data_IF_900697376447
#
_entry.id   IF_900697376447
#
_cell.length_a   1.000
_cell.length_b   1.000
_cell.length_c   1.000
_cell.angle_alpha   90.00
_cell.angle_beta   90.00
_cell.angle_gamma   90.00
#
_symmetry.space_group_name_H-M   'P 1'
#
loop_
_entity.id
_entity.type
_entity.pdbx_description
1 polymer ?
#
# COMPACT_ATOMS: atom_id res chain seq x y z
N UNK A 1 -5.60 5.42 -5.82
CA UNK A 1 -6.27 4.76 -4.71
C UNK A 1 -6.74 2.88 -4.61
N UNK A 2 -7.64 2.70 -6.08
CA UNK A 2 -8.02 1.34 -6.09
C UNK A 2 -7.16 0.29 -5.98
N UNK A 3 -5.87 0.51 -6.34
CA UNK A 3 -4.76 -0.33 -6.29
C UNK A 3 -4.18 -0.55 -5.13
N UNK A 4 -4.04 0.62 -4.19
CA UNK A 4 -3.48 0.62 -3.01
C UNK A 4 -4.43 -0.01 -2.07
N UNK A 5 -5.88 0.17 -1.96
CA UNK A 5 -7.00 -0.76 -1.20
C UNK A 5 -6.95 -2.17 -1.88
N UNK A 6 -6.58 -2.26 -2.78
CA UNK A 6 -6.33 -3.88 -3.80
C UNK A 6 -5.29 -4.44 -2.31
N UNK A 7 -4.06 -4.15 -2.48
CA UNK A 7 -2.97 -4.70 -1.94
C UNK A 7 -3.30 -4.47 -0.34
N UNK A 8 -3.69 -3.29 0.08
CA UNK A 8 -4.05 -3.34 1.76
C UNK A 8 -4.91 -4.99 2.08
N UNK A 9 -5.88 -4.71 1.32
CA UNK A 9 -7.09 -5.64 1.43
C UNK A 9 -6.25 -7.11 1.37
N UNK A 10 -5.42 -7.35 0.26
CA UNK A 10 -5.02 -8.39 -0.28
C UNK A 10 -4.15 -9.22 0.90
N UNK A 11 -3.20 -8.07 1.40
CA UNK A 11 -2.32 -8.26 2.60
C UNK A 11 -2.51 -8.36 3.80
N UNK A 12 -3.80 -7.69 4.25
CA UNK A 12 -4.44 -8.10 5.75
C UNK A 12 -5.23 -9.54 4.98
N UNK A 13 -5.64 -10.15 4.24
CA UNK A 13 -5.72 -11.48 3.95
C UNK A 13 -4.61 -12.56 4.20
N UNK A 14 -3.54 -12.59 3.19
CA UNK A 14 -2.00 -13.15 3.71
C UNK A 14 -2.10 -13.28 4.70
N UNK A 15 -1.80 -11.91 5.60
CA UNK A 15 -1.47 -12.09 7.13
C UNK A 15 -2.62 -12.67 7.92
N UNK A 16 -3.27 -12.91 8.08
CA UNK A 16 -4.48 -13.47 8.61
C UNK A 16 -4.84 -15.12 8.42
N UNK A 17 -4.12 -15.58 7.45
CA UNK A 17 -4.02 -16.77 6.68
C UNK A 17 -3.51 -17.37 7.14
N UNK A 18 -2.04 -16.56 7.64
CA UNK A 18 -0.87 -17.09 7.56
C UNK A 18 -0.32 -17.61 6.51
N UNK A 19 -0.66 -16.94 5.26
CA UNK A 19 0.00 -17.26 3.80
C UNK A 19 0.82 -16.43 3.25
N UNK A 20 1.96 -15.74 4.33
CA UNK A 20 3.01 -15.18 4.14
C UNK A 20 4.15 -16.12 4.33
N UNK A 21 5.27 -15.87 2.92
CA UNK A 21 6.14 -16.86 2.61
C UNK A 21 7.56 -16.53 3.62
N UNK A 22 8.22 -17.54 3.93
CA UNK A 22 9.34 -17.15 5.00
C UNK A 22 10.13 -16.21 4.74
N UNK A 23 10.79 -15.26 5.23
CA UNK A 23 11.57 -14.35 4.75
C UNK A 23 10.75 -13.42 3.65
N UNK A 24 9.38 -13.10 4.22
CA UNK A 24 8.71 -11.71 3.38
C UNK A 24 9.06 -10.90 4.40
N UNK A 25 9.11 -9.58 3.48
CA UNK A 25 9.09 -8.58 4.05
C UNK A 25 8.49 -7.74 3.90
N UNK A 26 8.00 -7.30 2.56
CA UNK A 26 6.70 -5.85 2.31
C UNK A 26 6.58 -5.84 0.66
N UNK A 27 5.14 -5.80 0.48
CA UNK A 27 5.15 -5.03 -0.76
C UNK A 27 5.22 -3.97 -0.63
N UNK A 28 5.85 -3.35 -2.13
CA UNK A 28 6.27 -2.08 -2.93
C UNK A 28 5.07 -1.46 -3.40
N UNK A 29 4.43 -0.28 -3.08
CA UNK A 29 3.50 -0.06 -3.98
C UNK A 29 3.90 1.51 -4.82
N UNK A 30 4.36 1.44 -5.90
CA UNK A 30 4.71 2.22 -6.55
C UNK A 30 3.93 3.27 -7.28
N UNK A 31 4.03 4.76 -6.70
CA UNK A 31 2.73 6.14 -6.79
C UNK A 31 3.87 7.40 -7.54
N UNK A 32 3.79 7.21 -8.76
CA UNK A 32 3.76 8.57 -9.65
C UNK A 32 3.48 10.02 -8.93
N UNK A 33 4.36 11.12 -8.90
CA UNK A 33 4.49 12.12 -8.74
C UNK A 33 3.01 13.40 -8.87
N UNK A 34 2.42 12.70 -10.17
CA UNK A 34 1.14 13.39 -10.30
C UNK A 34 0.33 12.65 -9.68
N UNK A 35 0.03 11.48 -9.54
CA UNK A 35 -0.24 10.85 -8.55
C UNK A 35 -0.55 11.48 -6.83
N UNK A 36 0.86 11.44 -6.59
CA UNK A 36 1.02 11.99 -4.80
C UNK A 36 0.30 13.87 -5.20
N UNK A 37 0.63 14.40 -5.97
CA UNK A 37 0.31 15.77 -5.92
C UNK A 37 -1.24 16.31 -5.74
N UNK A 38 -1.99 14.91 -5.77
CA UNK A 38 -3.68 15.16 -5.58
C UNK A 38 -3.71 15.30 -4.28
N UNK A 39 -4.30 16.10 -3.35
CA UNK A 39 -4.27 16.78 -2.56
C UNK A 39 -5.13 16.27 -1.18
N UNK A 40 -5.53 15.02 -2.04
CA UNK A 40 -5.95 13.72 -1.05
C UNK A 40 -5.40 12.81 -1.06
N UNK A 41 -4.73 12.39 -1.65
CA UNK A 41 -3.69 10.76 -1.47
C UNK A 41 -2.91 10.73 -0.01
N UNK A 42 -2.49 11.54 0.95
CA UNK A 42 -2.14 11.10 2.07
C UNK A 42 -3.23 10.84 3.09
N UNK A 43 -4.44 11.32 3.13
CA UNK A 43 -5.95 11.16 3.32
C UNK A 43 -6.14 9.77 3.04
N UNK A 44 -6.36 9.48 1.87
CA UNK A 44 -6.86 8.40 1.47
C UNK A 44 -6.37 7.07 1.77
N UNK A 45 -4.55 7.30 1.91
CA UNK A 45 -4.22 6.23 1.99
C UNK A 45 -4.17 6.16 3.90
N UNK A 46 -4.23 6.82 4.49
CA UNK A 46 -4.87 6.99 5.72
C UNK A 46 -6.01 6.33 6.31
N UNK A 47 -7.09 6.39 5.34
CA UNK A 47 -7.94 5.99 5.55
C UNK A 47 -8.07 4.59 5.30
N UNK A 48 -7.96 3.87 3.77
CA UNK A 48 -7.08 2.50 3.31
C UNK A 48 -6.46 1.99 4.48
N UNK A 49 -5.67 2.10 5.41
CA UNK A 49 -4.76 1.80 6.25
C UNK A 49 -5.48 1.37 7.16
N UNK A 50 -6.46 2.59 7.86
CA UNK A 50 -7.37 2.35 9.02
C UNK A 50 -8.65 1.58 8.68
N UNK A 51 -9.08 1.21 7.26
CA UNK A 51 -10.23 0.55 7.21
C UNK A 51 -9.97 -1.00 6.99
N UNK A 52 -8.85 -1.24 6.09
CA UNK A 52 -8.46 -2.55 5.59
C UNK A 52 -7.77 -3.33 7.55
N UNK A 53 -6.94 -2.62 8.49
CA UNK A 53 -5.93 -2.78 9.05
C UNK A 53 -5.11 -3.71 8.26
N UNK A 54 -4.39 -3.18 7.56
CA UNK A 54 -3.47 -3.84 7.13
C UNK A 54 -2.08 -3.86 8.23
N UNK A 55 -0.99 -5.11 7.51
CA UNK A 55 -0.13 -5.19 8.71
C UNK A 55 1.19 -3.95 7.92
N UNK A 56 1.12 -2.95 8.39
CA UNK A 56 2.33 -1.50 8.00
C UNK A 56 3.18 -2.00 8.11
N UNK A 57 4.04 -2.72 8.74
CA UNK A 57 5.13 -3.19 8.60
C UNK A 57 5.48 -3.80 7.51
N UNK A 58 4.51 -4.62 6.84
CA UNK A 58 4.55 -4.98 5.61
C UNK A 58 4.52 -4.47 4.39
N UNK A 59 4.17 -3.08 4.25
CA UNK A 59 3.90 -2.12 3.04
C UNK A 59 4.89 -1.18 3.11
N UNK A 60 5.61 -0.65 2.35
CA UNK A 60 6.04 0.15 1.59
C UNK A 60 5.81 1.37 0.93
N UNK A 61 5.93 2.29 0.61
CA UNK A 61 5.23 3.24 -0.91
C UNK A 61 6.52 4.17 -1.25
N UNK A 62 6.71 4.06 -1.98
CA UNK A 62 7.78 4.27 -3.16
C UNK A 62 7.44 5.52 -4.10
N UNK A 63 7.63 6.64 -4.65
CA UNK A 63 7.84 7.62 -5.14
C UNK A 63 8.86 7.24 -5.79
N UNK A 64 8.04 7.17 -7.00
CA UNK A 64 9.04 6.71 -8.87
C UNK A 64 9.32 8.43 -9.48
N UNK A 65 10.13 9.31 -9.79
CA UNK A 65 10.52 10.01 -10.59
C UNK A 65 10.32 9.31 -11.95
N UNK A 66 8.77 9.90 -12.54
CA UNK A 66 8.76 9.87 -13.96
C UNK A 66 9.59 10.32 -14.86
N UNK A 67 10.60 10.43 -15.10
CA UNK A 67 11.12 10.76 -16.65
C UNK A 67 10.14 10.92 -17.31
N UNK A 68 9.53 11.79 -17.96
CA UNK A 68 9.54 12.81 -19.07
C UNK A 68 9.72 13.38 -20.16
#
# INVERSE_FOLDING_TARGET
>A
MIIFSEVCRQLRHWHDSNLLPLGFKRIVINISPVQFERHDVIKKIQQCIRETCVPVQHLEIELTESFS
#
